data_IF_260232104507
#
_entry.id   IF_260232104507
#
_cell.length_a   1.000
_cell.length_b   1.000
_cell.length_c   1.000
_cell.angle_alpha   90.00
_cell.angle_beta   90.00
_cell.angle_gamma   90.00
#
_symmetry.space_group_name_H-M   'P 1'
#
loop_
_entity.id
_entity.type
_entity.pdbx_description
1 polymer ?
#
# COMPACT_ATOMS: atom_id res chain seq x y z
N UNK A 1 -21.35 11.77 -0.94
CA UNK A 1 -20.51 10.55 -1.31
C UNK A 1 -18.90 10.88 -1.63
N UNK A 2 -18.04 10.83 -0.68
CA UNK A 2 -16.63 11.39 -1.45
C UNK A 2 -16.40 10.09 -2.35
N UNK A 3 -16.13 10.89 -3.98
CA UNK A 3 -15.47 9.96 -4.57
C UNK A 3 -14.05 9.66 -4.76
N UNK A 4 -13.70 8.54 -4.25
CA UNK A 4 -12.32 7.98 -4.80
C UNK A 4 -11.30 8.45 -5.69
N UNK A 5 -10.87 9.37 -5.93
CA UNK A 5 -10.04 9.41 -7.29
C UNK A 5 -8.90 8.70 -7.22
N UNK A 6 -8.93 7.75 -8.28
CA UNK A 6 -8.09 6.82 -8.31
C UNK A 6 -6.81 7.32 -9.33
N UNK A 7 -6.56 8.31 -9.78
CA UNK A 7 -5.78 9.33 -10.25
C UNK A 7 -4.81 9.48 -9.75
N UNK A 8 -4.66 9.65 -7.91
CA UNK A 8 -4.22 10.37 -7.32
C UNK A 8 -2.76 9.18 -7.24
N UNK A 9 -1.33 9.66 -7.72
CA UNK A 9 -0.36 8.69 -7.52
C UNK A 9 -0.26 8.68 -6.09
N UNK A 10 0.46 7.67 -5.52
CA UNK A 10 0.84 7.19 -4.07
C UNK A 10 2.60 6.68 -4.48
N UNK A 11 3.29 7.27 -3.51
CA UNK A 11 4.41 6.81 -3.34
C UNK A 11 4.60 5.76 -2.25
N UNK A 12 4.67 3.91 -3.08
CA UNK A 12 4.72 2.81 -1.87
C UNK A 12 6.20 2.33 -1.90
N UNK A 13 7.57 3.28 -2.32
CA UNK A 13 8.53 3.13 -1.62
C UNK A 13 9.21 2.68 -0.20
N UNK A 14 9.50 2.22 0.11
CA UNK A 14 10.05 2.33 1.92
C UNK A 14 8.62 2.01 2.66
N UNK A 15 7.82 1.41 2.33
CA UNK A 15 6.42 1.16 2.77
C UNK A 15 6.66 -0.89 3.07
N UNK A 16 7.33 -1.57 3.04
CA UNK A 16 7.79 -2.93 2.84
C UNK A 16 7.14 -3.23 1.58
N UNK A 17 6.49 -2.82 0.48
CA UNK A 17 5.47 -3.21 -0.52
C UNK A 17 6.65 -4.29 -1.18
N UNK A 18 6.23 -5.31 -1.35
CA UNK A 18 7.28 -6.31 -2.16
C UNK A 18 7.33 -5.96 -3.76
N UNK A 19 6.11 -5.33 -4.41
CA UNK A 19 6.35 -4.59 -5.40
C UNK A 19 7.51 -3.46 -5.74
N UNK A 20 7.58 -3.13 -4.71
CA UNK A 20 8.48 -1.81 -5.17
C UNK A 20 10.17 -1.74 -4.40
N UNK A 21 9.69 -2.46 -3.06
CA UNK A 21 11.04 -2.56 -2.13
C UNK A 21 12.39 -3.73 -1.76
N UNK A 22 11.48 -4.62 -3.04
CA UNK A 22 12.23 -6.36 -2.94
C UNK A 22 12.20 -6.49 -4.60
N UNK A 23 12.75 -5.16 -5.19
CA UNK A 23 12.15 -5.25 -6.76
C UNK A 23 13.63 -6.22 -7.68
N UNK A 24 15.21 -5.95 -7.20
CA UNK A 24 15.90 -6.20 -7.65
C UNK A 24 16.48 -7.72 -6.85
N UNK A 25 15.83 -7.98 -5.47
CA UNK A 25 15.80 -9.34 -5.17
C UNK A 25 14.97 -10.26 -5.65
N UNK A 26 14.13 -9.70 -6.50
CA UNK A 26 13.29 -10.50 -7.10
C UNK A 26 13.09 -11.04 -8.12
N UNK A 27 13.86 -9.65 -9.23
CA UNK A 27 14.51 -9.71 -10.72
C UNK A 27 15.75 -9.81 -11.44
N UNK A 28 16.55 -9.54 -10.43
CA UNK A 28 17.90 -9.39 -10.76
C UNK A 28 18.14 -7.79 -11.29
N UNK A 29 17.07 -7.07 -11.16
CA UNK A 29 17.77 -5.60 -12.15
C UNK A 29 16.46 -4.42 -11.03
N UNK A 30 17.50 -3.50 -10.32
CA UNK A 30 16.53 -2.53 -9.48
C UNK A 30 15.98 -1.88 -10.56
N UNK A 31 14.97 -0.62 -9.88
CA UNK A 31 14.39 0.07 -10.33
C UNK A 31 13.54 0.09 -11.34
N UNK A 32 13.16 -0.91 -11.89
CA UNK A 32 12.00 -1.63 -12.53
C UNK A 32 10.39 -0.98 -12.13
N UNK A 33 9.84 -0.38 -13.22
CA UNK A 33 8.87 -0.07 -13.02
C UNK A 33 7.65 -1.92 -12.46
N UNK A 34 7.08 -1.77 -11.43
CA UNK A 34 6.75 -3.05 -10.81
C UNK A 34 4.68 -3.05 -11.18
N UNK A 35 5.02 -4.56 -11.96
CA UNK A 35 3.55 -4.83 -12.83
C UNK A 35 3.52 -6.39 -12.71
N UNK A 36 3.87 -7.22 -11.61
CA UNK A 36 3.75 -8.46 -11.30
C UNK A 36 3.63 -8.97 -10.04
N UNK A 37 2.92 -8.31 -8.85
CA UNK A 37 1.84 -8.78 -7.92
C UNK A 37 0.43 -8.39 -8.14
N UNK A 38 -0.63 -9.19 -7.56
CA UNK A 38 -1.85 -8.77 -7.63
C UNK A 38 -2.64 -8.24 -6.68
N UNK A 39 -1.90 -6.87 -6.27
CA UNK A 39 -2.39 -5.83 -5.15
C UNK A 39 -2.52 -4.86 -6.10
N UNK A 40 -2.91 -3.32 -5.59
CA UNK A 40 -3.33 -2.31 -6.24
C UNK A 40 -2.22 -1.47 -5.67
N UNK A 41 -2.26 -0.39 -6.39
CA UNK A 41 -1.72 1.06 -6.35
C UNK A 41 -3.05 2.05 -5.84
N UNK A 42 -4.16 1.79 -4.93
CA UNK A 42 -4.93 3.08 -4.67
C UNK A 42 -5.11 2.68 -3.09
N UNK A 43 -5.34 4.08 -2.68
CA UNK A 43 -5.56 4.08 -1.39
C UNK A 43 -6.91 3.08 -0.75
N UNK A 44 -6.89 2.08 0.53
CA UNK A 44 -7.77 1.34 0.73
C UNK A 44 -9.30 2.22 0.78
N UNK A 45 -10.74 1.91 0.97
CA UNK A 45 -11.66 2.84 0.99
C UNK A 45 -11.45 3.36 2.76
N UNK A 46 -11.82 4.78 2.78
CA UNK A 46 -11.67 5.27 4.06
C UNK A 46 -12.67 4.43 5.01
N UNK A 47 -13.76 4.02 4.80
CA UNK A 47 -14.44 3.16 6.05
C UNK A 47 -13.31 1.76 6.54
N UNK A 48 -12.37 1.55 5.67
CA UNK A 48 -11.65 0.45 6.14
C UNK A 48 -10.39 1.15 6.97
N UNK A 49 -9.78 2.32 6.53
CA UNK A 49 -9.18 3.02 7.24
C UNK A 49 -9.12 3.17 8.53
N UNK A 50 -10.45 4.04 8.46
CA UNK A 50 -11.17 4.06 10.06
C UNK A 50 -11.19 3.29 10.90
N UNK A 51 -11.43 2.26 10.52
CA UNK A 51 -11.82 0.77 11.20
C UNK A 51 -10.50 0.17 11.81
N UNK A 52 -9.58 0.22 11.29
CA UNK A 52 -8.30 0.12 11.79
C UNK A 52 -7.89 0.62 13.06
N UNK A 53 -7.96 2.50 12.56
CA UNK A 53 -7.46 3.13 13.42
C UNK A 53 -7.86 3.36 14.71
N UNK A 54 -9.49 2.76 14.80
CA UNK A 54 -10.07 2.20 15.67
C UNK A 54 -9.27 1.38 16.48
N UNK A 55 -9.29 0.45 16.33
CA UNK A 55 -8.51 -0.66 16.75
C UNK A 55 -7.17 -0.42 16.80
N UNK A 56 -6.67 0.47 16.22
CA UNK A 56 -5.06 0.65 16.67
C UNK A 56 -5.16 1.87 18.04
N UNK A 57 -6.37 2.34 18.16
CA UNK A 57 -5.99 3.23 19.75
C UNK A 57 -7.00 2.59 20.47
N UNK A 58 -7.11 1.49 20.69
CA UNK A 58 -7.55 0.71 21.51
C UNK A 58 -6.21 -0.22 22.47
N UNK A 59 -5.85 0.75 23.54
CA UNK A 59 -4.61 0.72 24.34
C UNK A 59 -3.82 -0.78 25.08
N UNK A 60 -5.09 -2.02 24.36
CA UNK A 60 -4.78 -3.07 24.42
C UNK A 60 -4.33 -3.73 23.25
N UNK A 61 -3.22 -3.84 22.83
CA UNK A 61 -2.68 -4.86 21.86
C UNK A 61 -2.41 -6.45 21.76
N UNK A 62 -3.52 -7.24 21.27
CA UNK A 62 -2.74 -8.67 21.33
C UNK A 62 -3.81 -9.13 21.03
#
# INVERSE_FOLDING_TARGET
MKFLTFDTAINRKGTYCTQWDYVEDRFGEADLLPFTISDTFFMVPEEVLETVKERVNHPVIG
#
